data_IF_315320186085
#
_entry.id   IF_315320186085
#
_cell.length_a   1.000
_cell.length_b   1.000
_cell.length_c   1.000
_cell.angle_alpha   90.00
_cell.angle_beta   90.00
_cell.angle_gamma   90.00
#
_symmetry.space_group_name_H-M   'P 1'
#
loop_
_entity.id
_entity.type
_entity.pdbx_description
1 polymer ?
#
# COMPACT_ATOMS: atom_id res chain seq x y z
N UNK A 1 6.60 -9.26 8.30
CA UNK A 1 6.07 -8.25 7.10
C UNK A 1 4.83 -9.47 6.66
N UNK A 2 4.70 -10.90 6.64
CA UNK A 2 3.55 -11.67 5.64
C UNK A 2 2.80 -11.77 7.33
N UNK A 3 2.42 -11.35 8.23
CA UNK A 3 0.79 -10.38 8.86
C UNK A 3 0.73 -9.45 8.51
N UNK A 4 1.93 -8.15 8.18
CA UNK A 4 1.33 -6.72 8.21
C UNK A 4 0.68 -6.36 7.03
N UNK A 5 1.38 -7.13 5.92
CA UNK A 5 0.68 -6.97 4.58
C UNK A 5 -0.94 -7.32 4.31
N UNK A 6 -1.33 -9.07 4.67
CA UNK A 6 -2.59 -9.24 4.83
C UNK A 6 -3.60 -8.30 5.55
N UNK A 7 -2.56 -8.26 6.91
CA UNK A 7 -3.59 -7.32 7.86
C UNK A 7 -3.83 -6.04 6.92
N UNK A 8 -3.22 -4.79 6.28
CA UNK A 8 -3.37 -3.91 6.04
C UNK A 8 -4.60 -4.04 4.77
N UNK A 9 -4.17 -5.22 4.12
CA UNK A 9 -4.92 -5.90 2.89
C UNK A 9 -6.74 -6.09 3.17
N UNK A 10 -6.39 -6.74 4.63
CA UNK A 10 -8.05 -6.90 5.20
C UNK A 10 -8.69 -5.56 5.58
N UNK A 11 -7.99 -4.59 5.98
CA UNK A 11 -7.84 -3.54 6.92
C UNK A 11 -8.79 -2.61 6.09
N UNK A 12 -7.73 -2.35 4.42
CA UNK A 12 -8.29 -1.51 3.51
C UNK A 12 -9.70 -2.52 2.78
N UNK A 13 -9.82 -3.09 2.64
CA UNK A 13 -11.21 -3.74 2.29
C UNK A 13 -12.41 -3.90 3.18
N UNK A 14 -12.11 -3.84 4.61
CA UNK A 14 -12.72 -3.23 5.55
C UNK A 14 -13.05 -2.28 5.60
N UNK A 15 -12.28 -1.20 5.37
CA UNK A 15 -12.45 0.59 5.14
C UNK A 15 -13.81 0.54 3.82
N UNK A 16 -12.93 0.00 3.08
CA UNK A 16 -14.00 0.26 1.48
C UNK A 16 -15.64 -0.48 1.70
N UNK A 17 -15.43 -1.96 2.54
CA UNK A 17 -16.69 -2.69 2.79
C UNK A 17 -18.34 -1.72 3.71
N UNK A 18 -17.14 -0.58 4.94
CA UNK A 18 -17.99 -0.18 5.64
C UNK A 18 -18.51 0.80 5.02
N UNK A 19 -18.33 1.26 3.85
CA UNK A 19 -18.24 2.67 3.21
C UNK A 19 -17.47 3.76 4.30
N UNK A 20 -17.08 3.74 5.01
CA UNK A 20 -15.37 4.91 5.34
C UNK A 20 -14.58 5.53 4.51
N UNK A 21 -14.81 5.09 3.04
CA UNK A 21 -14.12 5.21 2.19
C UNK A 21 -15.11 5.87 1.04
N UNK A 22 -15.18 7.62 0.80
CA UNK A 22 -16.30 8.12 0.31
C UNK A 22 -15.92 8.01 -0.77
N UNK A 23 -16.48 7.52 -2.05
CA UNK A 23 -16.10 7.17 -3.44
C UNK A 23 -16.24 8.59 -4.40
N UNK A 24 -17.44 9.41 -3.76
CA UNK A 24 -17.51 10.28 -4.39
C UNK A 24 -16.86 11.77 -4.40
N UNK A 25 -15.20 11.61 -2.96
CA UNK A 25 -14.93 12.71 -2.37
C UNK A 25 -13.70 12.64 -2.26
N UNK A 26 -12.93 13.41 -2.21
CA UNK A 26 -11.38 13.80 -1.58
C UNK A 26 -11.23 12.90 -0.57
N UNK A 27 -12.14 12.52 0.31
CA UNK A 27 -12.35 11.89 1.27
C UNK A 27 -11.70 9.98 1.21
N UNK A 28 -12.04 10.07 0.07
CA UNK A 28 -11.76 8.46 -0.39
C UNK A 28 -10.21 8.11 -0.49
N UNK A 29 -9.69 9.16 -1.66
CA UNK A 29 -7.89 8.70 -1.88
C UNK A 29 -7.42 8.87 -0.34
N UNK A 30 -7.70 10.09 0.29
CA UNK A 30 -6.99 10.74 1.41
C UNK A 30 -6.79 9.21 2.59
N UNK A 31 -8.37 8.63 2.96
CA UNK A 31 -8.51 7.21 3.41
C UNK A 31 -7.30 5.96 2.98
N UNK A 32 -7.44 5.88 1.71
CA UNK A 32 -6.61 4.76 0.82
C UNK A 32 -5.33 5.63 1.29
N UNK A 33 -4.58 6.77 1.04
CA UNK A 33 -3.22 7.02 1.12
C UNK A 33 -3.21 6.84 2.60
N UNK A 34 -4.00 7.21 3.45
CA UNK A 34 -3.80 7.17 5.24
C UNK A 34 -3.67 5.65 4.91
N UNK A 35 -4.47 4.42 4.92
CA UNK A 35 -4.18 3.03 4.94
C UNK A 35 -2.48 2.85 5.00
N UNK A 36 -2.36 2.87 3.49
CA UNK A 36 -0.87 2.82 2.96
C UNK A 36 0.48 3.53 3.83
N UNK A 37 0.15 4.96 4.13
CA UNK A 37 1.19 5.19 5.00
C UNK A 37 1.56 4.44 6.33
N UNK A 38 0.25 3.51 6.87
CA UNK A 38 -0.28 3.42 8.42
C UNK A 38 0.51 2.59 7.99
N UNK A 39 0.31 1.30 7.06
CA UNK A 39 1.03 0.34 6.63
C UNK A 39 2.38 0.33 6.13
N UNK A 40 2.62 0.82 5.58
CA UNK A 40 4.62 1.44 5.22
C UNK A 40 5.23 1.85 6.68
N UNK A 41 4.49 2.61 7.49
CA UNK A 41 4.86 2.83 8.78
C UNK A 41 5.23 1.07 9.65
N UNK A 42 4.27 0.93 9.34
CA UNK A 42 4.41 -0.28 10.39
C UNK A 42 5.17 -1.36 9.87
N UNK A 43 5.69 -1.52 8.58
CA UNK A 43 6.82 -2.01 7.87
C UNK A 43 8.44 -1.74 8.76
N UNK A 44 8.20 -0.22 8.62
CA UNK A 44 9.64 0.65 8.88
C UNK A 44 9.81 0.08 10.57
N UNK A 45 8.64 0.10 11.18
CA UNK A 45 8.78 0.36 12.83
C UNK A 45 9.26 -1.52 13.03
N UNK A 46 8.60 -2.57 12.34
CA UNK A 46 8.33 -3.39 13.03
C UNK A 46 10.34 -4.13 12.10
N UNK A 47 10.34 -3.42 11.38
CA UNK A 47 11.87 -3.77 10.93
C UNK A 47 12.91 -3.14 11.82
N UNK A 48 13.19 -1.91 12.12
CA UNK A 48 13.47 -1.34 13.06
C UNK A 48 13.79 -2.58 14.64
N UNK A 49 12.44 -2.59 14.70
CA UNK A 49 12.27 -3.46 16.22
C UNK A 49 13.17 -4.94 15.80
N UNK A 50 13.01 -5.24 14.90
CA UNK A 50 12.99 -7.05 14.67
C UNK A 50 14.55 -7.22 14.55
N UNK A 51 15.01 -5.81 14.03
CA UNK A 51 16.81 -5.76 13.94
C UNK A 51 17.44 -5.33 15.05
N UNK A 52 16.72 -4.53 15.98
CA UNK A 52 17.19 -4.23 17.06
C UNK A 52 18.46 -3.13 17.21
N UNK A 53 17.86 -2.33 16.08
CA UNK A 53 18.73 -0.61 16.14
C UNK A 53 18.04 0.38 16.45
N UNK A 54 19.50 0.96 16.93
CA UNK A 54 19.65 2.19 17.60
C UNK A 54 18.73 3.22 17.08
N UNK A 55 18.33 4.47 17.50
CA UNK A 55 17.66 5.44 17.22
C UNK A 55 17.47 5.86 16.01
N UNK A 56 19.21 6.04 15.54
CA UNK A 56 19.02 6.72 14.32
C UNK A 56 19.06 5.08 12.70
N UNK A 57 19.26 3.96 13.42
CA UNK A 57 18.66 2.95 12.61
C UNK A 57 17.07 2.97 12.61
N UNK A 58 16.04 3.36 13.46
CA UNK A 58 14.78 3.50 13.12
C UNK A 58 14.39 4.39 12.51
N UNK A 59 14.80 5.89 12.43
CA UNK A 59 14.88 6.98 11.63
C UNK A 59 15.01 6.41 10.17
N UNK A 60 16.37 5.68 9.96
CA UNK A 60 16.43 5.26 8.13
C UNK A 60 15.49 4.36 7.91
N UNK A 61 15.02 3.10 8.75
CA UNK A 61 14.09 2.55 8.61
C UNK A 61 12.88 2.77 7.81
N UNK A 62 12.36 3.83 8.99
CA UNK A 62 10.87 4.74 8.62
C UNK A 62 11.03 5.48 7.54
N UNK A 63 12.00 6.61 7.35
CA UNK A 63 12.04 6.98 5.91
C UNK A 63 11.64 6.21 4.63
N UNK A 64 13.31 5.04 4.66
CA UNK A 64 13.52 4.00 3.59
C UNK A 64 12.05 3.20 3.41
N UNK A 65 11.36 2.68 4.25
CA UNK A 65 10.08 2.14 4.27
C UNK A 65 8.93 2.88 3.38
N UNK A 66 8.67 4.40 3.54
CA UNK A 66 7.61 5.26 3.41
C UNK A 66 8.61 5.97 1.95
N UNK A 67 9.60 5.93 1.65
CA UNK A 67 10.04 6.29 0.29
C UNK A 67 10.06 5.44 -0.62
N UNK A 68 10.44 4.30 -0.35
CA UNK A 68 10.06 3.00 -1.00
C UNK A 68 8.71 2.22 -1.50
N UNK A 69 7.83 2.45 -0.43
CA UNK A 69 5.95 2.82 -0.49
C UNK A 69 5.85 3.61 -1.44
N UNK A 70 5.74 5.17 -1.55
CA UNK A 70 5.66 6.09 -2.61
C UNK A 70 5.90 5.94 -3.45
N UNK A 71 7.64 5.61 -4.10
CA UNK A 71 8.22 5.56 -5.29
C UNK A 71 6.96 4.71 -5.98
N UNK A 72 6.41 3.20 -5.21
CA UNK A 72 6.30 2.54 -5.98
C UNK A 72 4.39 2.04 -6.21
N UNK A 73 4.15 3.26 -5.10
CA UNK A 73 2.07 3.16 -4.72
C UNK A 73 2.14 3.84 -6.98
N UNK A 74 2.31 4.64 -7.14
CA UNK A 74 2.13 5.23 -8.28
C UNK A 74 2.23 4.12 -9.36
N UNK A 75 2.98 3.40 -9.34
CA UNK A 75 3.50 2.29 -10.52
C UNK A 75 2.17 1.11 -10.14
N UNK A 76 2.78 0.69 -9.24
CA UNK A 76 1.43 -0.31 -8.81
C UNK A 76 -0.24 0.18 -8.91
N UNK A 77 -0.90 1.33 -9.27
CA UNK A 77 -1.80 1.51 -8.99
C UNK A 77 -1.31 1.36 -11.00
N UNK A 78 -0.80 2.06 -11.50
CA UNK A 78 -0.71 1.88 -12.99
C UNK A 78 -0.56 0.46 -13.57
N UNK A 79 0.05 -0.40 -13.07
CA UNK A 79 0.08 -1.90 -13.63
C UNK A 79 -1.11 -2.81 -13.23
N UNK A 80 -1.83 -2.29 -11.52
CA UNK A 80 -3.09 -2.78 -11.60
C UNK A 80 -4.11 -2.33 -12.55
N UNK A 81 -3.99 -0.95 -12.57
CA UNK A 81 -5.37 -0.77 -13.41
C UNK A 81 -5.23 -1.05 -15.15
N UNK A 82 -3.79 -1.51 -15.49
CA UNK A 82 -3.49 -2.17 -16.98
C UNK A 82 -3.72 -3.34 -16.85
N UNK A 83 -3.39 -4.53 -16.08
CA UNK A 83 -3.82 -5.89 -15.61
C UNK A 83 -5.31 -5.74 -15.70
N UNK A 84 -6.21 -4.68 -14.72
CA UNK A 84 -7.76 -4.88 -14.65
C UNK A 84 -8.40 -4.27 -15.71
N UNK A 85 -7.80 -4.04 -16.64
CA UNK A 85 -8.63 -3.12 -17.70
C UNK A 85 -9.20 -4.22 -18.60
N UNK A 86 -9.11 -5.63 -18.69
CA UNK A 86 -9.87 -6.17 -19.59
C UNK A 86 -11.77 -6.60 -18.76
N UNK A 87 -11.50 -6.41 -17.84
CA UNK A 87 -12.29 -6.63 -16.41
C UNK A 87 -13.42 -5.66 -16.12
N UNK A 88 -12.93 -4.41 -16.49
CA UNK A 88 -13.56 -3.40 -16.38
C UNK A 88 -14.84 -2.37 -17.00
N UNK A 89 -15.23 -3.50 -18.15
CA UNK A 89 -16.63 -3.91 -18.99
C UNK A 89 -17.43 -2.63 -19.94
N UNK A 90 -15.96 -1.90 -19.97
CA UNK A 90 -15.79 -0.89 -20.65
C UNK A 90 -16.52 0.63 -20.28
N UNK A 91 -15.51 0.24 -18.66
CA UNK A 91 -15.65 1.93 -17.85
C UNK A 91 -14.24 2.27 -18.00
N UNK A 92 -14.00 3.53 -18.13
CA UNK A 92 -12.59 4.25 -18.48
C UNK A 92 -11.87 4.53 -17.14
N UNK A 93 -12.01 3.87 -15.64
CA UNK A 93 -11.66 3.85 -14.79
C UNK A 93 -12.10 3.00 -13.66
N UNK A 94 -11.23 1.94 -13.26
CA UNK A 94 -10.99 1.40 -12.19
C UNK A 94 -12.42 1.63 -10.77
N UNK A 95 -12.32 2.53 -10.68
CA UNK A 95 -12.96 3.35 -9.61
C UNK A 95 -14.74 3.27 -10.06
N UNK A 96 -14.92 3.75 -11.19
CA UNK A 96 -16.17 3.88 -12.29
C UNK A 96 -16.23 2.38 -12.19
N UNK A 97 -15.55 1.32 -12.61
CA UNK A 97 -16.28 -0.11 -12.75
C UNK A 97 -16.66 -0.95 -11.32
N UNK A 98 -16.10 -0.57 -10.15
CA UNK A 98 -16.74 -0.58 -8.65
C UNK A 98 -16.61 -1.81 -8.68
N UNK A 99 -17.47 -2.19 -7.56
CA UNK A 99 -17.99 -3.79 -7.01
C UNK A 99 -16.27 -4.52 -6.66
N UNK A 100 -16.55 -5.68 -7.30
CA UNK A 100 -15.31 -6.53 -7.18
C UNK A 100 -13.93 -6.37 -7.80
N UNK A 101 -14.02 -5.46 -8.92
CA UNK A 101 -12.74 -4.89 -9.78
C UNK A 101 -12.06 -3.98 -8.80
N UNK A 102 -12.78 -3.16 -8.15
CA UNK A 102 -12.11 -1.88 -7.29
C UNK A 102 -11.96 -2.51 -6.09
N UNK A 103 -12.00 -3.76 -5.22
CA UNK A 103 -11.91 -4.61 -4.40
C UNK A 103 -10.54 -4.85 -4.21
N UNK A 104 -10.35 -5.78 -5.77
CA UNK A 104 -9.28 -6.60 -6.29
C UNK A 104 -8.19 -5.19 -6.27
N UNK A 105 -8.53 -3.89 -6.80
CA UNK A 105 -7.39 -3.26 -7.20
C UNK A 105 -6.85 -2.18 -6.39
N UNK A 106 -7.93 -2.30 -4.91
CA UNK A 106 -7.01 -2.04 -3.95
C UNK A 106 -6.33 -2.69 -3.22
N UNK A 107 -6.70 -4.26 -3.14
CA UNK A 107 -6.10 -4.72 -2.29
C UNK A 107 -4.59 -5.06 -2.83
N UNK A 108 -5.01 -5.08 -4.08
CA UNK A 108 -3.20 -5.18 -5.28
C UNK A 108 -2.51 -4.39 -4.93
N UNK A 109 -3.00 -2.74 -5.09
CA UNK A 109 -2.35 -1.71 -5.16
C UNK A 109 -1.62 -1.38 -3.44
N UNK A 110 -2.44 -1.71 -2.71
CA UNK A 110 -1.98 -1.51 -1.31
C UNK A 110 -0.48 -2.86 -1.14
N UNK A 111 -0.93 -4.39 -1.78
CA UNK A 111 -0.35 -5.26 -1.76
C UNK A 111 1.49 -4.65 -2.38
N UNK A 112 1.34 -4.08 -3.75
CA UNK A 112 2.59 -3.82 -4.48
C UNK A 112 3.05 -2.54 -3.60
N UNK A 113 2.16 -1.58 -3.14
CA UNK A 113 2.77 -0.14 -2.16
C UNK A 113 3.86 -0.89 -1.06
N UNK A 114 3.43 -1.95 -0.42
CA UNK A 114 4.07 -2.43 0.59
C UNK A 114 4.95 -3.43 0.49
N UNK A 115 5.17 -4.18 -0.60
CA UNK A 115 6.06 -4.57 -0.64
C UNK A 115 7.47 -3.87 -1.91
N UNK A 116 7.06 -2.09 -1.70
CA UNK A 116 7.82 -1.36 -2.35
C UNK A 116 8.69 -1.11 -1.37
N UNK A 117 7.83 -0.71 0.08
CA UNK A 117 8.54 -0.27 1.22
C UNK A 117 9.61 -1.63 2.00
N UNK A 118 9.37 -2.87 1.73
CA UNK A 118 9.90 -3.74 2.28
C UNK A 118 10.85 -3.89 1.23
N UNK A 119 11.29 -4.43 -0.19
CA UNK A 119 11.85 -4.37 -0.94
C UNK A 119 13.27 -2.81 -0.82
N UNK A 120 12.94 -1.52 -0.54
CA UNK A 120 13.66 -0.53 -0.33
C UNK A 120 14.45 -0.93 0.90
N UNK A 121 13.77 -1.20 2.24
CA UNK A 121 14.42 -1.62 3.21
C UNK A 121 15.82 -3.06 3.14
N UNK A 122 15.08 -3.65 2.24
CA UNK A 122 16.16 -5.15 1.57
C UNK A 122 17.31 -4.61 0.98
N UNK A 123 17.21 -4.00 0.28
CA UNK A 123 18.04 -3.28 -0.31
C UNK A 123 19.23 -2.69 0.56
N UNK A 124 18.69 -1.54 1.41
CA UNK A 124 19.64 -0.71 2.11
C UNK A 124 20.23 -1.60 3.51
N UNK A 125 19.66 -2.91 4.08
CA UNK A 125 20.13 -3.83 4.36
C UNK A 125 21.30 -4.74 3.85
N UNK A 126 21.25 -4.68 2.29
CA UNK A 126 21.99 -5.24 2.05
C UNK A 126 23.83 -4.81 1.35
N UNK A 127 23.50 -3.50 1.75
CA UNK A 127 24.52 -2.52 1.09
C UNK A 127 25.18 -2.15 2.83
N UNK A 128 24.79 -2.52 3.80
CA UNK A 128 25.34 -2.08 4.97
C UNK A 128 25.47 -3.06 5.95
#
# INVERSE_FOLDING_TARGET
MQYIVPIAVVGILLLQASGAIPMDSVGGPMMIALAVLLGALAIGVHEAWTKHRGVLGWIVSIVVSLVGAFLVAPAGGMVVSLLLGPFMGGSTSVAAAGGAVMQIALAATMVVTLLGSWCALWLVNRLR
#
